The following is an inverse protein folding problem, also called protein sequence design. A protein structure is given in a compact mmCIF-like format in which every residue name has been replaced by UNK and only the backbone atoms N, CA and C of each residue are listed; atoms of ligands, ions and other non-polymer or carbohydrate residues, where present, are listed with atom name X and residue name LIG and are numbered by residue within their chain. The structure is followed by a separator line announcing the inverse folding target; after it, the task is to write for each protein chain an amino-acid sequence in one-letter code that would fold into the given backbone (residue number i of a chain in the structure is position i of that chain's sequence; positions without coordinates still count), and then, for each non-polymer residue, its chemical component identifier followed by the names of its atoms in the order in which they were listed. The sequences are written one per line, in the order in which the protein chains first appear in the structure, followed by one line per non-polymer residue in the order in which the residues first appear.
data_IF_333436736802
#
_entry.id   IF_333436736802
#
_cell.length_a   1.000
_cell.length_b   1.000
_cell.length_c   1.000
_cell.angle_alpha   90.00
_cell.angle_beta   90.00
_cell.angle_gamma   90.00
#
_symmetry.space_group_name_H-M   'P 1'
#
loop_
_entity.id
_entity.type
_entity.pdbx_description
1 polymer ?
#
# COMPACT_ATOMS: atom_id res chain seq x y z
N UNK A 1 -8.24 16.86 -2.72
CA UNK A 1 -8.01 15.40 -1.80
C UNK A 1 -6.71 14.58 -2.39
N UNK A 2 -5.74 14.28 -1.62
CA UNK A 2 -4.43 13.88 -2.16
C UNK A 2 -4.68 12.12 -1.88
N UNK A 3 -5.29 11.81 -2.41
CA UNK A 3 -5.18 9.92 -3.10
C UNK A 3 -3.83 9.52 -3.41
N UNK A 4 -3.59 8.20 -3.18
CA UNK A 4 -2.42 7.72 -2.88
C UNK A 4 -2.80 6.07 -3.76
N UNK A 5 -3.72 5.69 -3.25
CA UNK A 5 -4.13 4.55 -3.45
C UNK A 5 -5.71 4.73 -4.00
N UNK A 6 -5.93 3.78 -4.82
CA UNK A 6 -7.45 3.77 -5.79
C UNK A 6 -7.33 2.12 -5.56
N UNK A 7 -8.15 1.81 -4.73
CA UNK A 7 -8.93 0.09 -4.61
C UNK A 7 -10.16 -0.12 -5.36
N UNK A 8 -10.00 -1.20 -6.39
CA UNK A 8 -11.00 -0.87 -7.18
C UNK A 8 -12.02 -2.13 -7.42
N UNK A 9 -13.10 -2.37 -7.05
CA UNK A 9 -14.08 -3.72 -7.78
C UNK A 9 -13.77 -3.79 -9.26
N UNK A 10 -14.13 -5.08 -9.28
CA UNK A 10 -14.16 -5.24 -11.18
C UNK A 10 -15.50 -5.36 -11.89
N UNK A 11 -16.36 -5.91 -11.41
CA UNK A 11 -17.99 -6.23 -11.71
C UNK A 11 -18.54 -4.60 -11.75
N UNK A 12 -19.38 -4.43 -12.92
CA UNK A 12 -19.82 -3.04 -12.56
C UNK A 12 -18.73 -2.05 -12.97
N UNK A 13 -17.52 -1.55 -12.72
CA UNK A 13 -17.00 -0.92 -12.53
C UNK A 13 -15.90 -1.31 -13.95
N UNK A 14 -14.94 -2.50 -14.01
CA UNK A 14 -13.81 -2.49 -14.73
C UNK A 14 -14.60 -3.15 -16.03
N UNK A 15 -15.78 -4.27 -15.93
CA UNK A 15 -16.56 -5.02 -16.89
C UNK A 15 -18.09 -4.42 -16.38
N UNK A 16 -18.80 -4.80 -17.72
CA UNK A 16 -20.16 -5.02 -17.17
C UNK A 16 -20.61 -6.32 -16.73
N UNK A 17 -20.17 -7.38 -16.72
CA UNK A 17 -20.64 -8.28 -16.43
C UNK A 17 -19.99 -9.19 -14.69
N UNK A 18 -20.51 -9.82 -14.06
CA UNK A 18 -20.14 -11.13 -13.26
C UNK A 18 -19.30 -11.85 -13.58
N UNK A 19 -18.17 -11.88 -13.24
CA UNK A 19 -17.47 -13.02 -14.39
C UNK A 19 -17.36 -14.34 -13.51
N UNK A 20 -17.80 -14.07 -12.16
CA UNK A 20 -18.13 -15.16 -11.46
C UNK A 20 -19.93 -16.21 -12.30
N UNK A 21 -20.28 -15.05 -11.74
CA UNK A 21 -21.78 -15.45 -12.57
C UNK A 21 -21.62 -16.40 -14.19
N UNK A 22 -21.07 -15.04 -14.93
CA UNK A 22 -21.35 -15.99 -16.49
C UNK A 22 -20.67 -16.24 -17.52
N UNK A 23 -18.99 -16.27 -16.47
CA UNK A 23 -17.84 -16.79 -17.50
C UNK A 23 -17.27 -15.61 -18.29
N UNK A 24 -17.80 -14.75 -18.93
CA UNK A 24 -17.54 -13.23 -19.15
C UNK A 24 -17.42 -11.50 -18.90
N UNK A 25 -16.82 -11.27 -18.94
CA UNK A 25 -16.58 -9.75 -18.50
C UNK A 25 -17.60 -8.65 -19.38
N UNK A 26 -18.37 -9.10 -20.59
CA UNK A 26 -19.34 -8.53 -21.24
C UNK A 26 -18.43 -7.16 -21.72
N UNK A 27 -18.34 -6.52 -22.00
CA UNK A 27 -18.01 -4.97 -22.44
C UNK A 27 -16.96 -4.45 -21.27
N UNK A 28 -15.68 -4.25 -21.88
CA UNK A 28 -14.62 -3.72 -20.87
C UNK A 28 -14.69 -2.27 -20.76
N UNK A 29 -14.30 -1.61 -19.70
CA UNK A 29 -14.80 -0.57 -19.65
C UNK A 29 -12.75 0.33 -19.93
N UNK A 30 -12.52 1.05 -20.70
CA UNK A 30 -11.18 0.96 -21.52
C UNK A 30 -10.80 2.46 -20.71
N UNK A 31 -12.40 3.55 -20.63
CA UNK A 31 -11.63 4.55 -19.88
C UNK A 31 -10.90 4.15 -18.69
N UNK A 32 -11.67 2.96 -17.89
CA UNK A 32 -10.77 3.25 -16.28
C UNK A 32 -9.52 2.38 -16.47
N UNK A 33 -9.19 1.03 -17.79
CA UNK A 33 -7.78 1.10 -17.33
C UNK A 33 -7.10 1.88 -18.59
N UNK A 34 -7.58 2.50 -19.09
CA UNK A 34 -6.91 4.05 -20.03
C UNK A 34 -6.51 5.06 -18.29
N UNK A 35 -7.33 5.18 -17.51
CA UNK A 35 -6.70 5.47 -16.64
C UNK A 35 -5.82 4.92 -15.23
N UNK A 36 -6.19 3.67 -15.28
CA UNK A 36 -5.28 2.78 -14.37
C UNK A 36 -4.14 2.85 -14.84
N UNK A 37 -3.54 2.86 -15.84
CA UNK A 37 -2.22 2.85 -16.62
C UNK A 37 -1.49 4.38 -16.44
N UNK A 38 -2.45 5.52 -16.79
CA UNK A 38 -1.97 6.61 -16.49
C UNK A 38 -1.45 7.15 -15.38
N UNK A 39 -2.49 6.97 -14.45
CA UNK A 39 -2.60 7.54 -13.27
C UNK A 39 -1.68 6.61 -11.91
N UNK A 40 -0.93 5.45 -12.74
CA UNK A 40 0.20 4.47 -12.38
C UNK A 40 1.08 5.82 -12.45
N UNK A 41 1.52 5.71 -13.76
CA UNK A 41 3.07 6.50 -14.12
C UNK A 41 3.00 7.72 -12.96
N UNK A 42 1.74 8.28 -12.95
CA UNK A 42 1.75 9.59 -12.18
C UNK A 42 1.94 9.52 -10.58
N UNK A 43 2.48 7.98 -10.35
CA UNK A 43 2.27 7.93 -8.65
C UNK A 43 1.31 7.48 -7.82
N UNK A 44 0.20 7.50 -8.51
CA UNK A 44 -0.71 6.20 -7.62
C UNK A 44 -1.13 4.86 -7.92
N UNK A 45 -1.31 4.51 -6.75
CA UNK A 45 -1.39 3.34 -6.70
C UNK A 45 -2.34 2.09 -6.54
N UNK A 46 -2.36 1.27 -7.44
CA UNK A 46 -3.55 0.52 -7.50
C UNK A 46 -3.69 -0.86 -6.76
N UNK A 47 -4.91 -1.16 -6.41
CA UNK A 47 -5.20 -2.46 -5.85
C UNK A 47 -6.76 -2.99 -6.61
N UNK A 48 -6.89 -4.16 -6.25
CA UNK A 48 -8.12 -5.21 -6.71
C UNK A 48 -8.96 -5.74 -4.98
N UNK A 49 -10.43 -4.91 -4.37
CA UNK A 49 -11.13 -5.85 -3.96
C UNK A 49 -12.07 -6.77 -4.66
N UNK A 50 -12.53 -7.78 -5.10
CA UNK A 50 -13.34 -8.12 -5.81
C UNK A 50 -13.97 -9.77 -5.60
N UNK A 51 -15.13 -10.04 -5.35
CA UNK A 51 -15.87 -11.16 -4.55
C UNK A 51 -15.56 -12.36 -6.07
N UNK A 52 -15.00 -12.54 -6.47
CA UNK A 52 -14.66 -12.93 -7.84
C UNK A 52 -13.52 -14.54 -7.55
N UNK A 53 -13.63 -15.67 -8.89
CA UNK A 53 -12.50 -16.48 -8.74
C UNK A 53 -10.95 -15.63 -9.61
N UNK A 54 -9.74 -15.91 -8.40
CA UNK A 54 -8.58 -15.39 -9.14
C UNK A 54 -8.04 -15.43 -10.24
N UNK A 55 -7.88 -17.00 -10.69
CA UNK A 55 -7.49 -17.64 -11.73
C UNK A 55 -7.96 -16.73 -13.09
N UNK A 56 -9.58 -16.79 -12.93
CA UNK A 56 -10.30 -16.05 -14.18
C UNK A 56 -9.96 -15.01 -14.03
N UNK A 57 -10.07 -14.26 -12.97
CA UNK A 57 -9.40 -12.46 -13.06
C UNK A 57 -8.06 -12.33 -13.61
N UNK A 58 -7.27 -12.97 -12.94
CA UNK A 58 -5.86 -12.87 -13.28
C UNK A 58 -5.56 -13.00 -14.88
N UNK A 59 -5.98 -14.10 -15.21
CA UNK A 59 -5.88 -14.37 -16.80
C UNK A 59 -6.38 -12.87 -17.46
N UNK A 60 -7.69 -13.03 -17.09
CA UNK A 60 -8.49 -11.79 -17.96
C UNK A 60 -7.57 -9.99 -17.43
N UNK A 61 -7.13 -9.76 -16.59
CA UNK A 61 -6.31 -8.59 -15.90
C UNK A 61 -4.83 -8.98 -16.89
N UNK A 62 -4.29 -9.92 -17.14
CA UNK A 62 -3.43 -10.24 -17.48
C UNK A 62 -3.33 -9.77 -19.21
N UNK A 63 -4.37 -10.48 -19.64
CA UNK A 63 -4.71 -9.96 -21.13
C UNK A 63 -5.06 -8.53 -21.33
N UNK A 64 -5.10 -7.89 -20.83
CA UNK A 64 -5.88 -6.46 -20.55
C UNK A 64 -3.91 -5.94 -20.00
N UNK A 65 -3.30 -6.36 -20.00
CA UNK A 65 -1.87 -5.51 -19.23
C UNK A 65 -1.71 -4.28 -18.52
N UNK A 66 -2.76 -5.15 -17.62
CA UNK A 66 -2.88 -3.93 -16.45
C UNK A 66 -2.57 -5.03 -14.86
N UNK A 67 -2.50 -6.44 -14.67
CA UNK A 67 -2.38 -7.37 -13.54
C UNK A 67 -1.07 -6.87 -12.87
N UNK A 68 0.11 -6.40 -13.65
CA UNK A 68 1.18 -6.15 -13.08
C UNK A 68 0.94 -4.63 -12.14
N UNK A 69 0.14 -3.88 -12.32
CA UNK A 69 0.06 -2.53 -12.48
C UNK A 69 -1.01 -2.53 -10.69
N UNK A 70 -1.55 -3.90 -10.23
CA UNK A 70 -2.37 -3.90 -9.24
C UNK A 70 -1.02 -4.52 -7.85
N UNK A 71 -1.10 -3.75 -6.67
CA UNK A 71 -0.51 -4.22 -5.27
C UNK A 71 -1.46 -4.85 -4.29
N UNK A 72 -1.60 -5.72 -3.97
CA UNK A 72 -2.41 -6.41 -2.55
C UNK A 72 -3.54 -6.55 -3.41
N UNK A 73 -3.86 -7.92 -4.76
CA UNK A 73 -4.55 -8.02 -4.85
C UNK A 73 -5.66 -8.93 -4.08
N UNK A 74 -7.23 -8.55 -3.51
CA UNK A 74 -7.94 -9.37 -3.26
C UNK A 74 -9.36 -9.68 -3.60
N UNK A 75 -8.83 -10.68 -4.07
CA UNK A 75 -9.85 -11.50 -5.42
C UNK A 75 -10.30 -12.39 -4.50
N UNK A 76 -11.02 -12.58 -4.05
CA UNK A 76 -11.94 -14.29 -3.28
C UNK A 76 -13.49 -14.25 -2.79
N UNK A 77 -14.17 -14.26 -2.04
CA UNK A 77 -15.21 -14.28 -1.66
C UNK A 77 -15.54 -13.92 -0.29
N UNK A 78 -14.46 -13.10 0.24
CA UNK A 78 -14.40 -12.57 1.96
C UNK A 78 -15.06 -11.11 1.39
N UNK A 79 -15.84 -10.80 3.13
CA UNK A 79 -16.14 -9.45 3.17
C UNK A 79 -15.31 -8.11 2.71
N UNK A 80 -15.85 -7.09 1.81
CA UNK A 80 -14.84 -5.92 1.47
C UNK A 80 -14.51 -5.33 2.50
N UNK A 81 -15.46 -5.12 3.74
CA UNK A 81 -14.81 -3.95 4.79
C UNK A 81 -13.43 -4.49 5.07
N UNK A 82 -13.45 -5.12 6.04
CA UNK A 82 -12.33 -6.23 6.60
C UNK A 82 -11.26 -6.25 5.25
N UNK A 83 -11.51 -6.71 4.39
CA UNK A 83 -10.05 -6.78 3.09
C UNK A 83 -9.94 -5.37 2.63
N UNK A 84 -10.79 -4.69 2.28
CA UNK A 84 -10.07 -3.51 2.11
C UNK A 84 -9.15 -2.89 2.94
N UNK A 85 -9.76 -2.93 4.83
CA UNK A 85 -9.34 -2.20 5.57
C UNK A 85 -7.68 -3.15 5.49
N UNK A 86 -7.45 -4.42 5.21
CA UNK A 86 -5.98 -5.10 5.21
C UNK A 86 -5.31 -4.41 4.00
N UNK A 87 -6.32 -3.94 3.03
CA UNK A 87 -5.16 -3.64 1.87
C UNK A 87 -4.38 -2.58 2.51
N UNK A 88 -5.42 -1.38 3.10
CA UNK A 88 -4.82 -0.70 2.89
C UNK A 88 -3.64 -0.04 4.49
N UNK A 89 -3.76 -1.20 5.40
CA UNK A 89 -2.44 -1.78 6.29
C UNK A 89 -1.60 -1.99 5.87
N UNK A 90 -1.42 -2.77 4.64
CA UNK A 90 -0.49 -3.50 3.96
C UNK A 90 0.51 -2.91 3.03
N UNK A 91 -0.64 -1.42 2.90
CA UNK A 91 0.17 -0.57 1.83
C UNK A 91 0.49 0.85 3.13
N UNK A 92 0.82 0.52 4.23
CA UNK A 92 1.33 1.84 5.24
C UNK A 92 0.73 2.86 4.52
N UNK A 93 -0.52 2.95 4.30
CA UNK A 93 -1.31 4.26 3.94
C UNK A 93 -2.14 4.52 5.32
N UNK A 94 -2.56 6.09 5.37
CA UNK A 94 -3.74 6.81 5.66
C UNK A 94 -5.10 6.15 4.97
N UNK A 95 -6.33 6.13 5.65
CA UNK A 95 -7.42 5.93 5.14
C UNK A 95 -7.99 6.94 4.23
N UNK A 96 -7.07 7.76 4.74
CA UNK A 96 -7.77 9.58 4.23
C UNK A 96 -7.14 9.96 2.75
N UNK A 97 -5.90 8.86 2.01
CA UNK A 97 -5.32 8.88 0.91
C UNK A 97 -5.67 7.84 -0.08
N UNK A 98 -6.75 7.08 0.48
CA UNK A 98 -7.07 5.98 -0.10
C UNK A 98 -8.93 6.12 -0.73
N UNK A 99 -8.81 5.93 -2.08
CA UNK A 99 -10.44 5.84 -2.49
C UNK A 99 -10.50 4.37 -2.89
N UNK A 100 -11.88 4.51 -2.08
CA UNK A 100 -12.54 2.37 -3.20
C UNK A 100 -13.63 3.22 -3.97
N UNK A 101 -13.77 2.22 -4.73
CA UNK A 101 -14.37 2.43 -5.80
C UNK A 101 -15.25 1.26 -6.17
N UNK A 102 -16.41 1.27 -6.41
CA UNK A 102 -17.33 0.02 -6.01
C UNK A 102 -19.10 0.44 -6.56
N UNK A 103 -19.75 0.12 -7.60
CA UNK A 103 -20.72 -0.33 -7.91
C UNK A 103 -22.23 -0.22 -6.96
N UNK A 104 -21.81 -1.46 -6.14
CA UNK A 104 -22.49 -1.41 -5.09
C UNK A 104 -22.58 -0.40 -4.01
N UNK A 105 -23.51 0.07 -3.62
CA UNK A 105 -23.71 1.00 -2.20
C UNK A 105 -23.61 -0.16 -0.75
N UNK A 106 -23.85 -1.37 -1.01
CA UNK A 106 -23.72 -2.10 0.46
C UNK A 106 -22.70 -2.78 0.70
N UNK A 107 -21.33 -2.50 -0.57
CA UNK A 107 -19.81 -2.91 -0.12
C UNK A 107 -19.46 -1.74 0.23
N UNK A 108 -19.78 -0.56 -0.21
CA UNK A 108 -19.26 1.17 0.11
C UNK A 108 -19.80 0.84 1.61
N UNK A 109 -20.72 0.77 1.88
CA UNK A 109 -21.47 0.71 3.29
C UNK A 109 -20.26 0.21 3.86
N UNK A 110 -20.71 -0.86 4.00
CA UNK A 110 -19.27 -2.24 4.44
C UNK A 110 -17.96 -1.52 4.61
N UNK A 111 -17.46 -1.00 3.35
CA UNK A 111 -16.13 -0.52 3.57
C UNK A 111 -15.86 0.75 4.43
N UNK A 112 -16.81 1.83 4.48
CA UNK A 112 -16.86 2.63 5.54
C UNK A 112 -17.11 2.18 6.86
N UNK A 113 -17.65 1.17 7.13
CA UNK A 113 -17.87 0.87 8.24
C UNK A 113 -16.73 0.56 9.26
N UNK A 114 -15.42 -0.30 8.42
CA UNK A 114 -14.38 -0.69 8.94
C UNK A 114 -13.10 0.05 8.79
N UNK A 115 -13.41 1.42 7.59
CA UNK A 115 -12.61 2.17 7.48
C UNK A 115 -12.94 3.31 7.43
N UNK A 116 -13.97 4.28 8.18
CA UNK A 116 -14.67 5.32 8.20
C UNK A 116 -13.65 6.48 7.51
N UNK A 117 -13.14 7.03 7.56
CA UNK A 117 -11.67 7.97 6.95
C UNK A 117 -11.76 7.89 5.56
N UNK A 118 -12.43 6.52 4.64
CA UNK A 118 -11.76 6.10 3.48
C UNK A 118 -12.76 7.07 2.70
N UNK A 119 -12.01 7.54 1.33
CA UNK A 119 -13.26 8.12 0.43
C UNK A 119 -13.48 6.95 -0.74
N UNK A 120 -14.77 7.56 -1.61
CA UNK A 120 -15.55 6.33 -1.90
C UNK A 120 -16.18 6.81 -3.38
N UNK A 121 -16.17 5.70 -4.71
CA UNK A 121 -16.99 6.24 -5.16
C UNK A 121 -17.80 5.35 -5.87
N UNK A 122 -19.43 5.62 -5.80
CA UNK A 122 -19.92 4.28 -6.70
C UNK A 122 -20.06 4.66 -8.06
N UNK A 123 -19.13 5.14 -8.97
CA UNK A 123 -19.69 4.84 -10.52
C UNK A 123 -17.97 5.67 -10.78
N UNK A 124 -18.00 5.41 -12.66
CA UNK A 124 -16.28 5.99 -12.66
C UNK A 124 -16.15 7.42 -12.92
N UNK A 125 -17.24 8.32 -13.27
CA UNK A 125 -17.48 9.42 -13.21
C UNK A 125 -16.42 10.45 -12.52
N UNK A 126 -15.63 10.29 -11.81
CA UNK A 126 -14.73 10.56 -10.84
C UNK A 126 -13.38 11.07 -12.21
N UNK A 127 -13.27 10.22 -12.98
CA UNK A 127 -11.88 10.36 -13.57
C UNK A 127 -12.14 11.33 -14.34
N UNK A 128 -13.02 12.22 -14.82
CA UNK A 128 -13.00 12.79 -15.62
C UNK A 128 -12.45 14.56 -14.69
N UNK A 129 -12.61 14.32 -13.53
CA UNK A 129 -12.21 15.25 -12.68
C UNK A 129 -11.20 14.97 -11.94
N UNK A 130 -10.73 13.59 -11.98
CA UNK A 130 -9.55 13.88 -11.20
C UNK A 130 -8.26 14.21 -11.31
N UNK A 131 -7.82 15.12 -10.23
CA UNK A 131 -6.19 15.73 -10.48
C UNK A 131 -5.31 15.04 -10.01
N UNK A 132 -4.66 14.60 -11.19
CA UNK A 132 -3.13 13.65 -11.23
C UNK A 132 -2.25 14.05 -11.02
N UNK A 133 -1.91 13.47 -9.78
CA UNK A 133 -0.71 14.12 -9.15
C UNK A 133 0.72 14.09 -9.96
N UNK A 134 1.54 15.23 -9.83
CA UNK A 134 3.08 14.85 -10.74
C UNK A 134 4.00 13.90 -9.75
N UNK A 135 4.05 13.22 -10.28
CA UNK A 135 4.56 11.70 -9.35
C UNK A 135 5.41 10.93 -10.21
N UNK A 136 5.95 10.09 -9.82
CA UNK A 136 6.99 8.59 -10.92
C UNK A 136 5.94 7.46 -10.44
N UNK A 137 5.79 6.62 -11.05
CA UNK A 137 5.43 5.46 -10.68
C UNK A 137 6.14 4.62 -9.35
N UNK A 138 5.46 4.11 -8.60
CA UNK A 138 5.88 3.58 -7.03
C UNK A 138 5.47 1.99 -7.03
N UNK A 139 4.69 1.36 -7.99
CA UNK A 139 4.14 -0.12 -7.70
C UNK A 139 5.51 -0.40 -7.81
N UNK A 140 6.17 -0.98 -8.44
CA UNK A 140 7.51 -1.57 -7.86
C UNK A 140 7.58 -1.54 -6.38
N UNK A 141 8.00 -0.47 -5.49
CA UNK A 141 8.51 -0.27 -4.19
C UNK A 141 7.41 -1.20 -3.72
N UNK A 142 6.11 -1.12 -3.84
CA UNK A 142 4.63 -1.74 -2.93
C UNK A 142 4.50 -3.28 -3.54
N UNK A 143 5.56 -3.79 -5.02
CA UNK A 143 5.50 -5.36 -4.93
C UNK A 143 6.60 -5.40 -4.35
N UNK A 144 7.68 -5.22 -3.94
CA UNK A 144 8.16 -5.69 -2.91
C UNK A 144 7.76 -5.65 -1.35
N UNK A 145 7.08 -4.53 -1.08
CA UNK A 145 6.66 -4.99 0.36
C UNK A 145 5.46 -5.88 0.30
N UNK A 146 5.20 -6.33 -0.46
CA UNK A 146 4.08 -8.07 -1.10
C UNK A 146 4.71 -8.93 -1.13
N UNK A 147 5.97 -9.07 -1.69
CA UNK A 147 6.96 -9.61 -1.17
C UNK A 147 7.18 -10.20 0.10
N UNK A 148 7.83 -8.78 0.95
CA UNK A 148 7.90 -8.95 2.13
C UNK A 148 6.86 -9.50 3.20
N UNK A 149 5.45 -8.99 2.94
CA UNK A 149 4.51 -9.36 3.75
C UNK A 149 4.42 -10.84 3.67
N UNK A 150 4.31 -11.46 2.56
CA UNK A 150 4.29 -12.99 2.67
C UNK A 150 5.56 -13.83 3.16
N UNK A 151 6.44 -13.13 3.21
CA UNK A 151 7.92 -14.09 3.97
C UNK A 151 7.75 -13.75 5.55
N UNK A 152 6.76 -12.33 5.63
CA UNK A 152 6.69 -12.06 7.28
C UNK A 152 5.80 -13.41 8.17
N UNK A 153 5.30 -13.98 7.30
CA UNK A 153 3.91 -15.19 7.48
C UNK A 153 5.04 -16.56 7.60
N UNK A 154 6.36 -16.28 7.05
CA UNK A 154 7.04 -17.60 6.88
C UNK A 154 8.06 -17.10 7.68
N UNK A 155 8.12 -18.07 9.54
CA UNK A 155 9.30 -17.82 10.26
C UNK A 155 10.40 -18.37 9.86
N UNK A 156 10.51 -18.92 8.50
CA UNK A 156 11.39 -19.89 7.56
C UNK A 156 12.65 -18.97 6.97
N UNK A 157 12.09 -17.46 6.59
CA UNK A 157 12.67 -16.14 6.04
C UNK A 157 13.99 -15.84 6.54
N UNK A 158 13.44 -15.27 8.60
CA UNK A 158 14.11 -14.94 9.29
C UNK A 158 15.76 -16.19 9.50
N UNK A 159 15.13 -17.36 9.06
CA UNK A 159 16.52 -18.24 9.52
C UNK A 159 17.38 -18.56 8.31
N UNK A 160 17.00 -18.45 7.12
CA UNK A 160 17.61 -18.48 5.85
C UNK A 160 18.22 -17.05 5.48
N UNK A 161 17.77 -16.11 6.06
CA UNK A 161 18.68 -15.11 5.62
C UNK A 161 20.05 -14.78 6.21
N UNK A 162 20.63 -14.42 5.96
CA UNK A 162 22.25 -14.72 6.78
C UNK A 162 22.57 -13.53 7.51
N UNK A 163 21.32 -13.02 8.16
CA UNK A 163 21.09 -11.61 8.71
C UNK A 163 22.14 -11.72 9.87
N UNK A 164 23.15 -10.77 9.53
CA UNK A 164 24.31 -9.82 10.50
C UNK A 164 23.44 -8.67 11.51
N UNK A 165 23.72 -9.01 12.72
CA UNK A 165 23.39 -8.00 13.17
C UNK A 165 24.91 -7.72 14.03
N UNK A 166 24.89 -6.48 14.06
CA UNK A 166 26.13 -5.68 14.71
C UNK A 166 25.65 -4.92 16.03
N UNK A 167 25.91 -4.61 16.37
CA UNK A 167 25.45 -3.85 18.02
C UNK A 167 26.59 -3.11 18.08
N UNK A 168 26.40 -1.87 18.11
CA UNK A 168 27.44 -0.71 18.46
C UNK A 168 26.74 0.04 19.07
N UNK A 169 27.92 0.68 20.02
CA UNK A 169 27.62 1.75 21.36
C UNK A 169 28.41 2.77 21.21
N UNK A 170 28.13 3.63 21.70
CA UNK A 170 28.44 5.18 21.57
C UNK A 170 29.64 5.15 20.87
N UNK A 171 30.53 5.19 20.94
CA UNK A 171 31.85 5.61 20.30
C UNK A 171 31.93 5.17 18.74
N UNK A 172 30.85 3.89 18.28
CA UNK A 172 31.27 3.68 16.76
C UNK A 172 29.89 4.09 16.23
N UNK A 173 29.14 4.40 16.92
CA UNK A 173 27.93 5.26 16.06
C UNK A 173 28.04 6.34 15.00
N UNK A 174 28.72 7.37 15.38
CA UNK A 174 29.24 8.13 14.20
C UNK A 174 29.47 7.71 12.77
N UNK A 175 30.11 6.58 12.77
CA UNK A 175 29.90 6.15 11.24
C UNK A 175 28.33 5.77 10.67
N UNK A 176 27.87 5.68 11.49
CA UNK A 176 25.98 5.39 11.00
C UNK A 176 25.21 6.45 11.43
N UNK A 177 25.60 7.67 11.71
CA UNK A 177 24.92 8.82 12.09
C UNK A 177 23.97 9.34 11.23
N UNK A 178 24.38 9.33 9.81
CA UNK A 178 23.00 10.49 9.01
C UNK A 178 22.11 8.84 8.65
N UNK A 179 22.70 8.10 8.84
CA UNK A 179 21.47 6.46 8.57
C UNK A 179 20.54 6.66 9.48
N UNK A 180 21.14 6.66 10.76
CA UNK A 180 20.19 6.65 11.76
C UNK A 180 19.16 7.92 12.12
N UNK A 181 19.89 9.13 11.62
CA UNK A 181 19.36 10.19 11.92
C UNK A 181 18.10 9.92 10.55
N UNK A 182 18.51 9.40 9.68
CA UNK A 182 17.09 8.97 8.36
C UNK A 182 15.99 8.33 8.77
N UNK A 183 16.83 7.14 9.95
CA UNK A 183 15.64 5.82 10.12
C UNK A 183 14.68 6.82 11.37
N UNK A 184 14.77 7.58 11.93
CA UNK A 184 14.55 8.32 13.27
C UNK A 184 13.61 9.24 12.33
N UNK A 185 13.60 9.96 11.70
CA UNK A 185 13.11 10.89 10.48
C UNK A 185 11.89 10.53 10.14
N UNK A 186 12.00 9.16 9.64
CA UNK A 186 10.89 7.93 8.73
C UNK A 186 10.56 7.39 9.36
N UNK A 187 10.66 6.92 11.10
CA UNK A 187 9.72 6.27 11.72
C UNK A 187 8.92 6.92 13.01
N UNK A 188 7.79 7.23 12.11
CA UNK A 188 6.46 7.52 13.17
C UNK A 188 6.28 7.00 14.74
N UNK A 189 6.12 5.76 14.67
CA UNK A 189 6.11 4.73 15.47
C UNK A 189 6.91 4.82 16.60
N UNK A 190 8.09 4.80 16.25
CA UNK A 190 9.43 4.59 17.16
C UNK A 190 10.02 5.74 17.92
N UNK A 191 9.03 6.51 17.23
CA UNK A 191 10.33 8.08 17.93
C UNK A 191 9.27 8.74 18.88
N UNK A 192 9.05 8.19 20.20
CA UNK A 192 8.12 9.23 20.91
C UNK A 192 8.40 10.44 21.43
N UNK A 193 9.43 10.59 21.32
CA UNK A 193 9.48 12.43 21.35
C UNK A 193 9.06 12.94 20.59
N UNK A 194 8.50 12.59 19.12
CA UNK A 194 8.30 13.11 17.77
C UNK A 194 9.09 14.09 17.40
N UNK A 195 10.44 14.39 17.82
CA UNK A 195 11.46 15.04 17.72
C UNK A 195 11.89 15.06 16.41
N UNK A 196 12.36 15.45 15.45
CA UNK A 196 13.10 15.14 14.07
C UNK A 196 14.22 15.69 14.02
N UNK A 197 15.50 15.11 13.58
CA UNK A 197 16.91 15.37 13.95
C UNK A 197 17.16 15.84 12.40
N UNK A 198 17.57 17.74 12.47
CA UNK A 198 18.19 18.11 11.12
C UNK A 198 19.97 18.15 11.56
N UNK A 199 20.16 18.17 10.08
CA UNK A 199 21.72 17.51 9.68
C UNK A 199 22.65 18.44 10.37
N UNK A 200 21.47 19.86 11.04
CA UNK A 200 23.21 20.66 11.21
C UNK A 200 23.44 20.54 12.62
N UNK A 201 22.84 19.75 13.67
CA UNK A 201 23.27 19.76 14.79
C UNK A 201 24.45 18.57 15.37
N UNK A 202 25.83 18.89 14.53
CA UNK A 202 27.11 17.40 14.75
C UNK A 202 27.72 17.91 15.83
N UNK A 203 27.75 18.85 16.71
CA UNK A 203 28.26 18.83 18.16
C UNK A 203 27.72 18.81 19.05
N UNK A 204 26.94 19.23 19.15
CA UNK A 204 25.33 19.92 20.24
C UNK A 204 24.43 18.70 21.10
N UNK A 205 24.68 17.84 20.51
CA UNK A 205 23.78 16.47 20.70
C UNK A 205 24.05 15.49 21.64
N UNK A 206 25.45 15.85 21.43
CA UNK A 206 26.23 14.24 22.03
C UNK A 206 26.16 14.13 23.54
N UNK A 207 25.62 14.62 24.38
CA UNK A 207 25.50 14.41 26.01
C UNK A 207 24.22 13.71 25.67
N UNK A 208 23.20 13.80 24.92
CA UNK A 208 21.78 13.57 25.21
C UNK A 208 21.18 12.12 24.37
N UNK A 209 21.90 11.71 23.76
CA UNK A 209 22.32 10.07 23.02
C UNK A 209 22.54 9.21 24.12
N UNK A 210 21.93 9.06 25.30
CA UNK A 210 21.65 8.09 26.16
C UNK A 210 21.29 6.80 25.85
N UNK A 211 21.35 6.10 24.67
CA UNK A 211 20.48 4.60 24.72
C UNK A 211 20.80 4.04 25.67
N UNK A 212 19.99 4.06 26.84
CA UNK A 212 20.32 3.07 27.77
C UNK A 212 19.81 1.92 27.53
N UNK A 213 21.20 1.02 26.70
CA UNK A 213 21.05 -0.53 26.81
C UNK A 213 20.50 -1.01 27.96
N UNK A 214 19.14 -1.50 27.70
CA UNK A 214 18.19 -2.18 28.17
C UNK A 214 17.70 -3.33 27.14
N UNK A 215 18.50 -4.07 26.66
CA UNK A 215 17.85 -5.32 25.88
C UNK A 215 16.60 -5.26 25.00
N UNK A 216 17.29 -4.81 23.93
CA UNK A 216 15.88 -4.63 22.96
C UNK A 216 16.36 -4.29 21.20
N UNK A 217 16.54 -5.45 20.52
CA UNK A 217 17.11 -5.48 19.01
C UNK A 217 16.48 -4.30 18.17
N UNK A 218 17.53 -3.53 17.40
CA UNK A 218 17.23 -2.58 16.37
C UNK A 218 17.27 -3.35 15.00
N UNK A 219 16.31 -3.64 14.52
CA UNK A 219 15.96 -4.69 13.29
C UNK A 219 16.44 -2.99 12.35
#
# INVERSE_FOLDING_TARGET
MDIKLIVWDLDGVLWESSVGETGSTGQVNHQVIDFIKHSEQSGIIHSVCSKNDLVKVKTILEELDIWDLFVFPAIDYTPKGPTVNKIIESCQLSQFNVLFVDDNDININEVKYFSPDINTENNVDFIKSFNMPTGKSRTDQYKILEIKAVDRDNITYLKDSDIKISITNDKNCFVFYDRICELVNRSNRLNFSNTKFQQVLHIELMPYIHIQSRQNYVV
#
